data_IF_199134927510
#
_entry.id   IF_199134927510
#
_cell.length_a   1.000
_cell.length_b   1.000
_cell.length_c   1.000
_cell.angle_alpha   90.00
_cell.angle_beta   90.00
_cell.angle_gamma   90.00
#
_symmetry.space_group_name_H-M   'P 1'
#
loop_
_entity.id
_entity.type
_entity.pdbx_description
1 polymer ?
#
# COMPACT_ATOMS: atom_id res chain seq x y z
N UNK A 1 -1.44 -4.28 -5.21
CA UNK A 1 -0.88 -3.99 -6.41
C UNK A 1 0.36 -5.12 -6.65
N UNK A 2 0.37 -5.16 -7.92
CA UNK A 2 0.56 -6.47 -8.54
C UNK A 2 1.23 -6.54 -9.73
N UNK A 3 2.14 -6.74 -10.58
CA UNK A 3 2.46 -7.88 -11.48
C UNK A 3 1.82 -8.93 -12.15
N UNK A 4 1.78 -9.31 -13.25
CA UNK A 4 0.64 -10.48 -13.35
C UNK A 4 1.58 -11.71 -12.55
N UNK A 5 3.43 -11.64 -12.98
CA UNK A 5 3.75 -13.06 -12.69
C UNK A 5 3.79 -13.17 -11.10
N UNK A 6 3.25 -12.50 -10.52
CA UNK A 6 3.27 -11.79 -8.96
C UNK A 6 0.94 -12.31 -8.71
N UNK A 7 0.72 -12.70 -9.66
CA UNK A 7 -0.99 -12.69 -9.16
C UNK A 7 -1.08 -14.14 -8.29
N UNK A 8 -0.04 -15.17 -8.27
CA UNK A 8 -0.38 -16.50 -7.94
C UNK A 8 -0.04 -16.02 -6.52
N UNK A 9 0.14 -15.14 -6.31
CA UNK A 9 0.78 -14.73 -4.58
C UNK A 9 -0.27 -13.42 -4.28
N UNK A 10 -0.96 -13.29 -5.12
CA UNK A 10 -1.90 -11.85 -4.80
C UNK A 10 -3.40 -13.02 -4.47
N UNK A 11 -3.80 -14.40 -5.75
CA UNK A 11 -4.51 -15.12 -5.46
C UNK A 11 -4.55 -16.12 -3.72
N UNK A 12 -3.36 -16.18 -3.22
CA UNK A 12 -3.10 -16.89 -1.77
C UNK A 12 -3.44 -15.22 -0.62
N UNK A 13 -3.03 -14.43 -0.78
CA UNK A 13 -3.57 -13.21 0.00
C UNK A 13 -5.06 -13.22 -0.63
N UNK A 14 -5.77 -13.43 -1.35
CA UNK A 14 -7.09 -12.63 -1.46
C UNK A 14 -7.92 -13.79 -0.94
N UNK A 15 -7.73 -14.85 -0.51
CA UNK A 15 -8.26 -16.19 -0.26
C UNK A 15 -8.20 -15.84 1.31
N UNK A 16 -6.60 -15.87 1.66
CA UNK A 16 -6.83 -15.75 3.06
C UNK A 16 -7.70 -14.54 3.85
N UNK A 17 -8.15 -13.56 2.80
CA UNK A 17 -8.82 -12.19 3.48
C UNK A 17 -9.83 -12.65 3.82
N UNK A 18 -10.91 -13.62 2.15
CA UNK A 18 -11.90 -14.60 2.58
C UNK A 18 -12.04 -15.01 3.27
N UNK A 19 -11.42 -15.83 3.98
CA UNK A 19 -11.31 -16.79 5.25
C UNK A 19 -11.89 -15.97 6.39
N UNK A 20 -10.86 -14.69 6.14
CA UNK A 20 -10.86 -14.21 7.73
C UNK A 20 -11.72 -12.65 7.80
N UNK A 21 -12.22 -12.23 6.60
CA UNK A 21 -13.29 -11.05 6.20
C UNK A 21 -13.63 -11.05 5.00
N UNK A 22 -14.52 -12.34 5.10
CA UNK A 22 -15.50 -12.41 3.90
C UNK A 22 -16.44 -10.99 3.10
N UNK A 23 -16.68 -10.63 4.05
CA UNK A 23 -17.48 -9.15 3.65
C UNK A 23 -16.49 -7.97 3.11
N UNK A 24 -15.31 -8.10 2.69
CA UNK A 24 -14.17 -7.04 2.25
C UNK A 24 -14.30 -7.50 0.94
N UNK A 25 -14.81 -6.24 0.36
CA UNK A 25 -14.24 -6.32 -1.37
C UNK A 25 -13.09 -6.12 -1.63
N UNK A 26 -12.47 -7.12 -2.00
CA UNK A 26 -11.47 -7.56 -2.94
C UNK A 26 -11.14 -7.29 -4.12
N UNK A 27 -9.97 -6.34 -3.81
CA UNK A 27 -9.48 -5.81 -5.12
C UNK A 27 -7.95 -6.11 -5.53
N UNK A 28 -7.56 -5.99 -6.44
CA UNK A 28 -5.98 -6.41 -7.25
C UNK A 28 -6.08 -5.59 -8.23
N UNK A 29 -4.88 -4.43 -7.84
CA UNK A 29 -4.22 -3.74 -9.10
C UNK A 29 -3.24 -3.89 -9.30
N UNK A 30 -3.71 -4.02 -11.24
CA UNK A 30 -2.46 -5.03 -11.71
C UNK A 30 -1.82 -3.66 -12.62
N UNK A 31 -0.58 -3.89 -12.47
CA UNK A 31 0.58 -2.95 -13.62
C UNK A 31 0.80 -3.53 -14.43
N UNK A 32 -0.02 -4.67 -15.21
CA UNK A 32 0.24 -5.31 -16.63
C UNK A 32 -0.94 -5.17 -17.14
N UNK A 33 -0.99 -5.28 -18.62
CA UNK A 33 -2.27 -5.43 -19.07
C UNK A 33 -2.54 -6.70 -18.67
N UNK A 34 -3.99 -6.82 -18.72
CA UNK A 34 -4.87 -8.10 -18.12
C UNK A 34 -4.88 -9.11 -19.58
N UNK A 35 -4.63 -8.64 -20.60
CA UNK A 35 -4.71 -9.63 -21.56
C UNK A 35 -3.53 -11.27 -21.34
N UNK A 36 -4.05 -12.44 -21.58
CA UNK A 36 -3.34 -13.33 -21.39
C UNK A 36 -3.84 -14.28 -20.60
N UNK A 37 -4.46 -13.74 -19.42
CA UNK A 37 -5.32 -14.64 -18.28
C UNK A 37 -6.29 -14.24 -17.86
N UNK A 38 -7.15 -15.29 -17.58
CA UNK A 38 -8.53 -15.57 -16.83
C UNK A 38 -8.52 -14.93 -15.74
N UNK A 39 -9.23 -13.89 -15.58
CA UNK A 39 -9.25 -13.99 -13.93
C UNK A 39 -10.44 -14.20 -13.42
N UNK A 40 -11.72 -14.40 -14.16
CA UNK A 40 -12.93 -14.70 -14.12
C UNK A 40 -13.73 -15.81 -12.83
N UNK A 41 -12.71 -16.73 -12.75
CA UNK A 41 -12.59 -17.16 -11.42
C UNK A 41 -12.18 -17.29 -10.20
N UNK A 42 -11.53 -15.90 -9.96
CA UNK A 42 -11.16 -15.07 -9.12
C UNK A 42 -12.01 -14.95 -8.34
N UNK A 43 -11.62 -14.74 -6.68
CA UNK A 43 -12.31 -14.13 -5.59
C UNK A 43 -11.99 -12.32 -5.51
N UNK A 44 -11.66 -11.97 -6.28
CA UNK A 44 -11.33 -10.30 -6.34
C UNK A 44 -11.46 -9.65 -7.76
N UNK A 45 -11.77 -7.98 -7.66
CA UNK A 45 -11.91 -7.90 -8.72
C UNK A 45 -10.33 -7.39 -9.20
N UNK A 46 -10.32 -7.10 -10.55
CA UNK A 46 -9.11 -6.38 -11.25
C UNK A 46 -9.23 -4.99 -11.62
N UNK A 47 -8.29 -4.28 -10.83
CA UNK A 47 -8.14 -2.93 -11.15
C UNK A 47 -7.22 -3.24 -12.08
N UNK A 48 -7.08 -2.17 -13.48
CA UNK A 48 -6.50 -1.55 -14.32
C UNK A 48 -5.99 -0.39 -14.06
N UNK A 49 -4.52 -0.58 -14.47
CA UNK A 49 -3.96 0.79 -14.81
C UNK A 49 -4.61 1.66 -15.63
N UNK A 50 -5.35 1.54 -16.37
CA UNK A 50 -6.20 2.29 -17.39
C UNK A 50 -6.75 3.61 -16.71
N UNK A 51 -7.45 3.08 -14.91
CA UNK A 51 -8.52 4.06 -14.85
C UNK A 51 -7.79 4.80 -13.82
N UNK A 52 -6.14 4.83 -14.12
CA UNK A 52 -5.28 5.90 -13.48
C UNK A 52 -5.34 7.06 -14.68
N UNK A 53 -6.43 7.88 -14.30
CA UNK A 53 -6.39 9.22 -15.38
C UNK A 53 -5.66 10.25 -14.82
N UNK A 54 -5.34 10.87 -13.78
CA UNK A 54 -4.80 11.27 -12.64
C UNK A 54 -3.08 10.96 -12.42
N UNK A 55 -2.61 10.43 -13.20
CA UNK A 55 -1.25 10.15 -13.07
C UNK A 55 -1.02 11.55 -14.80
N UNK A 56 -0.07 12.26 -13.96
CA UNK A 56 0.59 12.87 -15.01
C UNK A 56 1.32 12.48 -15.73
N UNK A 57 1.66 12.55 -17.31
CA UNK A 57 2.22 11.76 -18.03
C UNK A 57 2.48 10.46 -17.94
N UNK A 58 1.39 9.85 -17.75
CA UNK A 58 1.35 7.99 -17.47
C UNK A 58 2.80 7.41 -18.25
N UNK A 59 2.65 7.37 -19.28
CA UNK A 59 3.74 6.71 -19.61
C UNK A 59 5.15 6.85 -19.51
N UNK A 60 5.51 8.17 -19.11
CA UNK A 60 6.82 8.74 -18.92
C UNK A 60 6.36 8.05 -17.25
N UNK A 61 5.97 8.42 -16.95
CA UNK A 61 5.69 7.88 -14.82
C UNK A 61 6.14 6.22 -15.28
N UNK A 62 5.62 5.81 -15.53
CA UNK A 62 5.68 4.40 -15.85
C UNK A 62 7.39 3.59 -16.28
N UNK A 63 7.45 4.46 -17.32
CA UNK A 63 8.78 4.34 -17.84
C UNK A 63 10.35 4.55 -16.91
N UNK A 64 9.69 5.22 -15.92
CA UNK A 64 10.83 5.92 -14.78
C UNK A 64 11.40 5.01 -13.65
N UNK A 65 10.08 4.09 -13.87
CA UNK A 65 10.47 3.08 -12.71
C UNK A 65 10.98 1.76 -13.13
N UNK A 66 11.30 0.83 -12.31
CA UNK A 66 11.48 -0.69 -12.15
C UNK A 66 10.01 -1.41 -11.76
N UNK A 67 9.90 -2.10 -12.12
CA UNK A 67 8.46 -3.04 -11.43
C UNK A 67 8.42 -3.14 -10.23
N UNK A 68 9.39 -2.97 -9.35
CA UNK A 68 9.07 -3.10 -7.69
C UNK A 68 9.02 -1.26 -7.89
N UNK A 69 9.37 -0.65 -7.83
CA UNK A 69 9.11 1.12 -7.62
C UNK A 69 7.70 1.04 -8.04
N UNK A 70 7.80 0.48 -9.38
CA UNK A 70 6.06 0.93 -9.95
C UNK A 70 5.06 0.48 -9.41
N UNK A 71 5.05 -0.66 -8.51
CA UNK A 71 3.84 -0.88 -8.18
C UNK A 71 4.05 -0.70 -6.45
N UNK A 72 5.11 -0.13 -5.85
CA UNK A 72 4.86 1.05 -4.73
C UNK A 72 4.44 2.60 -5.29
N UNK A 73 4.50 2.78 -6.19
CA UNK A 73 4.48 4.06 -6.33
C UNK A 73 3.00 4.68 -6.99
N UNK A 74 2.38 3.45 -7.34
CA UNK A 74 1.20 3.40 -7.84
C UNK A 74 0.12 3.54 -6.63
N UNK A 75 0.43 3.20 -5.16
CA UNK A 75 -0.55 2.86 -4.27
C UNK A 75 -1.55 3.69 -4.18
N UNK A 76 -1.04 4.96 -3.58
CA UNK A 76 -1.56 6.10 -3.40
C UNK A 76 -2.60 6.58 -4.86
N UNK A 77 -2.28 6.46 -5.90
CA UNK A 77 -3.53 6.70 -6.95
C UNK A 77 -4.89 5.72 -6.70
N UNK A 78 -4.33 4.23 -6.89
CA UNK A 78 -5.11 3.20 -6.73
C UNK A 78 -6.28 3.56 -5.60
N UNK A 79 -5.66 4.45 -4.51
CA UNK A 79 -6.27 4.04 -3.04
C UNK A 79 -7.49 5.51 -3.52
N UNK A 80 -7.07 6.41 -3.93
CA UNK A 80 -7.51 8.11 -4.23
C UNK A 80 -8.74 7.24 -5.06
N UNK A 81 -8.50 6.38 -6.65
CA UNK A 81 -9.88 6.18 -7.31
C UNK A 81 -10.70 4.58 -6.33
N UNK A 82 -10.06 4.22 -5.66
CA UNK A 82 -11.40 3.73 -4.29
C UNK A 82 -12.19 4.71 -3.44
N UNK A 83 -11.68 5.25 -2.94
CA UNK A 83 -12.55 6.42 -2.64
C UNK A 83 -13.49 7.24 -3.68
N UNK A 84 -12.24 7.21 -4.96
CA UNK A 84 -14.10 8.22 -5.79
C UNK A 84 -14.70 7.07 -6.13
N UNK A 85 -14.55 5.72 -6.03
CA UNK A 85 -15.55 4.78 -6.10
C UNK A 85 -16.50 4.53 -5.28
N UNK A 86 -16.30 5.34 -3.61
CA UNK A 86 -17.08 5.38 -2.86
C UNK A 86 -16.88 4.20 -1.62
N UNK A 87 -15.57 3.43 -1.78
CA UNK A 87 -15.15 2.69 -0.63
C UNK A 87 -14.61 3.73 0.45
N UNK A 88 -15.46 3.53 1.84
CA UNK A 88 -15.18 4.57 2.58
C UNK A 88 -14.01 4.20 3.70
N UNK A 89 -13.98 2.92 2.78
CA UNK A 89 -12.04 2.25 4.48
C UNK A 89 -11.34 1.62 3.19
N UNK A 90 -10.13 1.95 3.27
CA UNK A 90 -9.24 1.11 2.26
C UNK A 90 -8.16 0.60 2.96
N UNK A 91 -8.26 -0.61 3.23
CA UNK A 91 -6.77 -1.56 3.81
C UNK A 91 -5.80 -1.97 2.56
N UNK A 92 -4.98 -1.44 2.18
CA UNK A 92 -3.71 -2.11 1.79
C UNK A 92 -2.96 -3.30 2.21
N UNK A 93 -2.75 -4.09 1.16
CA UNK A 93 -1.95 -5.66 1.89
C UNK A 93 -1.06 -5.87 0.56
N UNK A 94 0.39 -6.33 1.31
CA UNK A 94 1.35 -6.25 0.30
C UNK A 94 0.94 -7.80 -0.35
N UNK A 95 1.56 -8.65 -1.86
CA UNK A 95 1.02 -9.72 -1.79
C UNK A 95 1.41 -10.78 -1.53
N UNK A 96 2.69 -10.73 -0.77
CA UNK A 96 3.68 -11.85 -0.60
C UNK A 96 3.18 -12.33 1.66
N UNK A 97 1.85 -11.23 2.30
CA UNK A 97 1.03 -11.08 2.96
C UNK A 97 0.17 -12.54 2.74
N UNK A 98 0.26 -13.07 4.06
CA UNK A 98 -0.97 -14.27 4.31
C UNK A 98 -1.77 -13.97 5.93
N UNK A 99 -3.15 -13.80 5.70
CA UNK A 99 -4.28 -13.17 6.67
C UNK A 99 -4.50 -14.68 7.54
N UNK A 100 -3.78 -14.57 9.16
CA UNK A 100 -4.53 -15.96 9.89
C UNK A 100 -5.61 -15.33 10.71
N UNK A 101 -6.11 -14.31 10.94
CA UNK A 101 -6.79 -13.84 11.71
C UNK A 101 -7.90 -12.84 11.16
N UNK A 102 -8.78 -12.87 12.24
CA UNK A 102 -10.10 -11.78 11.74
C UNK A 102 -8.86 -10.34 11.68
N UNK A 103 -9.67 -9.48 10.01
CA UNK A 103 -9.00 -8.17 10.14
C UNK A 103 -10.17 -7.32 11.12
N UNK A 104 -11.26 -7.49 11.00
CA UNK A 104 -12.16 -6.84 11.77
C UNK A 104 -11.75 -5.51 13.14
N UNK A 105 -10.88 -6.21 14.24
CA UNK A 105 -10.34 -5.09 14.70
C UNK A 105 -9.81 -4.30 14.27
N UNK A 106 -8.96 -4.40 13.07
CA UNK A 106 -8.19 -3.60 11.86
C UNK A 106 -9.22 -2.16 11.66
N UNK A 107 -10.33 -2.71 11.08
CA UNK A 107 -11.35 -2.11 10.66
C UNK A 107 -11.83 -1.27 11.33
N UNK A 108 -12.11 -2.07 12.81
CA UNK A 108 -12.77 -1.15 14.15
C UNK A 108 -11.62 0.24 14.01
N UNK A 109 -10.94 0.02 13.99
CA UNK A 109 -9.45 1.02 14.54
C UNK A 109 -9.97 2.38 13.14
N UNK A 110 -10.72 2.14 12.04
CA UNK A 110 -10.98 2.89 11.05
C UNK A 110 -11.71 3.88 11.45
N UNK A 111 -12.96 3.76 12.48
CA UNK A 111 -14.09 4.07 12.87
C UNK A 111 -13.49 5.37 13.95
N UNK A 112 -12.54 5.04 14.44
CA UNK A 112 -12.05 6.26 15.41
C UNK A 112 -10.67 7.10 15.15
N UNK A 113 -9.92 6.37 14.32
CA UNK A 113 -8.97 6.44 13.16
C UNK A 113 -8.84 6.87 11.90
N UNK A 114 -8.00 7.59 10.98
CA UNK A 114 -8.22 8.39 9.48
C UNK A 114 -6.95 7.37 9.04
N UNK A 115 -5.69 6.75 9.70
CA UNK A 115 -4.62 6.13 9.30
C UNK A 115 -3.87 5.78 10.27
N UNK A 116 -4.22 4.15 9.38
CA UNK A 116 -3.27 3.50 10.44
C UNK A 116 -1.57 2.80 9.56
N UNK A 117 -0.75 3.03 10.58
CA UNK A 117 0.80 2.49 10.05
C UNK A 117 0.97 1.55 11.13
N UNK A 118 1.76 0.14 10.68
CA UNK A 118 2.01 -0.42 11.04
C UNK A 118 3.81 -0.09 11.71
N UNK A 119 4.74 -0.10 12.61
CA UNK A 119 5.89 -0.09 12.62
C UNK A 119 6.39 -1.41 12.11
N UNK A 120 7.61 -1.27 12.55
CA UNK A 120 8.82 -2.01 11.80
C UNK A 120 9.00 -2.95 13.04
N UNK A 121 8.98 -2.05 14.56
CA UNK A 121 9.71 -2.54 15.48
C UNK A 121 8.41 -1.98 16.85
N UNK A 122 8.31 -2.93 17.69
CA UNK A 122 7.27 -2.85 18.72
C UNK A 122 8.16 -2.84 20.35
N UNK A 123 9.27 -2.38 20.04
CA UNK A 123 10.46 -2.39 21.14
C UNK A 123 11.77 -2.44 20.82
N UNK A 124 12.81 -2.41 21.57
CA UNK A 124 13.95 -2.23 21.07
C UNK A 124 14.40 -3.60 20.93
N UNK A 125 15.40 -3.55 20.49
CA UNK A 125 16.43 -4.60 19.63
C UNK A 125 17.52 -4.46 20.61
N UNK A 126 18.21 -5.69 21.60
CA UNK A 126 19.07 -5.60 22.14
C UNK A 126 20.06 -6.70 21.82
N UNK A 127 20.06 -7.21 20.66
CA UNK A 127 20.85 -8.54 19.85
C UNK A 127 21.76 -7.49 18.66
N UNK A 128 22.53 -8.27 18.13
CA UNK A 128 23.20 -7.82 17.07
C UNK A 128 22.65 -8.48 15.62
N UNK A 129 21.37 -9.05 15.79
CA UNK A 129 20.56 -9.79 15.03
C UNK A 129 20.43 -8.21 13.59
N UNK A 130 19.68 -8.85 12.65
CA UNK A 130 19.39 -7.99 11.39
C UNK A 130 17.85 -8.55 10.40
N UNK A 131 17.20 -7.25 10.37
CA UNK A 131 17.87 -5.82 10.41
C UNK A 131 17.63 -5.01 11.69
N UNK A 132 18.88 -4.87 11.89
CA UNK A 132 19.14 -3.56 12.92
C UNK A 132 18.09 -2.46 13.07
N UNK A 133 18.13 -1.77 14.31
CA UNK A 133 17.58 -0.46 14.26
C UNK A 133 18.47 0.69 13.68
N UNK A 134 19.19 0.53 13.03
CA UNK A 134 20.00 1.39 12.04
C UNK A 134 19.85 0.93 10.60
N UNK A 135 18.92 0.35 10.29
CA UNK A 135 18.60 -0.31 8.96
C UNK A 135 16.98 -0.03 8.77
N UNK A 136 16.86 0.24 9.80
CA UNK A 136 15.23 0.63 10.06
C UNK A 136 15.29 1.95 9.98
N UNK A 137 15.89 3.22 10.56
CA UNK A 137 15.99 4.20 10.30
C UNK A 137 16.44 4.57 8.61
N UNK A 138 17.31 3.76 8.50
CA UNK A 138 17.46 4.03 7.06
C UNK A 138 16.10 3.69 5.95
N UNK A 139 15.87 2.56 6.19
CA UNK A 139 14.87 2.03 5.35
C UNK A 139 13.10 3.01 5.44
N UNK A 140 13.14 3.24 7.02
CA UNK A 140 11.58 3.62 7.00
C UNK A 140 11.02 3.10 8.17
N UNK A 141 10.44 3.73 8.99
CA UNK A 141 9.95 3.28 10.24
C UNK A 141 8.71 2.13 10.35
N UNK A 142 8.34 2.98 9.57
CA UNK A 142 6.40 2.09 8.96
C UNK A 142 6.45 1.14 7.90
N UNK A 143 5.91 -0.22 8.20
CA UNK A 143 5.67 -1.23 6.93
C UNK A 143 4.96 -0.92 6.24
N UNK A 144 5.25 -0.39 5.29
CA UNK A 144 4.15 -0.03 4.40
C UNK A 144 3.36 -1.34 3.11
N UNK A 145 3.69 -2.71 3.85
CA UNK A 145 3.11 -4.38 3.41
C UNK A 145 1.73 -4.11 3.93
N UNK A 146 1.31 -3.08 4.70
CA UNK A 146 -0.14 -2.85 5.05
C UNK A 146 -0.08 -1.51 5.83
N UNK A 147 -1.14 -0.50 5.52
CA UNK A 147 -1.37 0.39 5.32
C UNK A 147 -3.74 0.54 5.38
N UNK A 148 -3.96 1.34 6.25
CA UNK A 148 -5.14 1.47 6.85
C UNK A 148 -5.76 2.85 7.12
N UNK A 149 -6.61 3.14 5.29
CA UNK A 149 -7.13 4.38 5.22
C UNK A 149 -8.74 4.15 5.60
N UNK A 150 -9.43 5.78 6.03
CA UNK A 150 -10.56 5.91 5.90
C UNK A 150 -10.44 6.95 5.11
N UNK A 151 -11.71 6.92 4.46
CA UNK A 151 -12.06 8.08 3.59
C UNK A 151 -12.15 10.06 4.66
N UNK A 152 -10.98 10.53 4.85
CA UNK A 152 -11.86 11.63 5.20
C UNK A 152 -10.98 12.81 4.73
N UNK A 153 -11.27 14.09 4.91
CA UNK A 153 -10.29 15.59 4.38
C UNK A 153 -8.78 15.15 4.35
N UNK A 154 -8.20 14.43 5.61
CA UNK A 154 -6.90 13.90 6.12
C UNK A 154 -6.39 12.95 4.70
N UNK A 155 -6.80 11.88 4.91
CA UNK A 155 -6.58 10.92 4.13
C UNK A 155 -6.46 11.42 2.50
N UNK A 156 -7.32 11.82 1.90
CA UNK A 156 -7.39 12.78 1.06
C UNK A 156 -6.21 13.75 1.05
N UNK A 157 -6.10 14.70 1.51
CA UNK A 157 -4.83 15.43 1.89
C UNK A 157 -3.23 14.73 1.89
N UNK A 158 -3.73 13.60 2.39
CA UNK A 158 -2.56 12.38 2.20
C UNK A 158 -1.91 11.84 1.20
N UNK A 159 -3.04 10.89 0.45
CA UNK A 159 -2.45 10.54 -0.43
C UNK A 159 -2.14 11.23 -1.84
N UNK A 160 -2.92 12.82 -1.74
CA UNK A 160 -2.29 13.86 -2.76
C UNK A 160 -0.84 14.13 -2.85
N UNK A 161 -0.40 14.55 -1.15
CA UNK A 161 0.92 14.54 -1.06
C UNK A 161 1.79 13.42 -1.07
N UNK A 162 1.49 12.55 -1.27
CA UNK A 162 1.81 10.78 -0.91
C UNK A 162 2.41 10.51 -3.03
N UNK A 163 1.19 10.90 -3.26
CA UNK A 163 1.16 11.04 -4.92
C UNK A 163 2.26 11.67 -5.32
N UNK A 164 2.66 13.39 -5.11
CA UNK A 164 3.32 13.82 -5.62
C UNK A 164 4.92 13.43 -5.03
N UNK A 165 4.96 12.77 -3.74
CA UNK A 165 6.43 12.44 -3.42
C UNK A 165 6.67 11.37 -4.18
N UNK A 166 6.19 10.64 -4.22
CA UNK A 166 6.31 9.33 -5.06
C UNK A 166 6.07 9.44 -7.23
N UNK A 167 5.59 10.88 -7.38
CA UNK A 167 5.95 11.28 -8.98
C UNK A 167 7.52 10.88 -9.57
N UNK A 168 8.44 11.00 -8.33
CA UNK A 168 9.74 10.88 -9.20
C UNK A 168 10.27 10.53 -8.12
N UNK A 169 10.14 10.07 -7.12
CA UNK A 169 11.49 9.82 -5.77
C UNK A 169 10.76 8.58 -4.80
N UNK A 170 10.40 7.18 -5.63
CA UNK A 170 9.51 6.11 -5.31
C UNK A 170 10.72 5.03 -5.66
N UNK A 171 11.83 5.03 -5.59
CA UNK A 171 13.37 4.90 -5.42
C UNK A 171 14.01 4.62 -4.31
N UNK A 172 14.88 3.06 -4.65
CA UNK A 172 15.81 2.78 -3.46
C UNK A 172 17.28 3.81 -3.87
N UNK A 173 16.96 4.56 -3.09
CA UNK A 173 19.04 5.66 -2.84
C UNK A 173 18.74 5.89 -1.28
N UNK A 174 19.62 5.26 -0.79
CA UNK A 174 19.47 5.22 1.05
C UNK A 174 20.63 6.98 0.93
N UNK A 175 21.49 6.88 0.17
CA UNK A 175 22.55 8.05 -0.02
C UNK A 175 21.56 9.37 0.35
N UNK A 176 20.18 9.22 -0.77
CA UNK A 176 19.36 10.70 -0.58
C UNK A 176 18.41 10.44 0.57
N UNK A 177 18.16 9.53 1.25
CA UNK A 177 17.35 9.43 2.11
C UNK A 177 15.90 8.53 1.38
N UNK A 178 16.27 7.68 0.79
CA UNK A 178 14.64 7.37 -0.27
C UNK A 178 14.82 5.56 -0.09
N UNK A 179 13.36 5.36 0.64
CA UNK A 179 13.38 3.98 0.44
C UNK A 179 11.86 3.69 -0.38
N UNK A 180 11.99 3.72 -1.22
CA UNK A 180 10.32 3.55 -2.27
C UNK A 180 9.69 4.19 -1.43
N UNK A 181 7.99 3.86 -1.41
CA UNK A 181 6.98 4.38 -0.72
C UNK A 181 6.83 4.44 0.76
N UNK A 182 7.81 3.69 1.22
CA UNK A 182 7.76 3.68 2.78
C UNK A 182 8.13 4.75 3.47
N UNK A 183 9.89 5.05 2.85
CA UNK A 183 10.72 6.41 3.75
C UNK A 183 10.05 7.72 3.85
N UNK A 184 9.11 7.41 2.97
CA UNK A 184 7.71 8.95 2.96
C UNK A 184 6.78 9.34 4.47
N UNK A 185 6.23 7.66 5.19
CA UNK A 185 5.35 7.55 5.77
C UNK A 185 6.06 7.89 7.21
N UNK A 186 7.42 7.89 7.90
CA UNK A 186 8.62 8.76 8.67
C UNK A 186 7.49 10.13 8.84
N UNK A 187 7.30 10.96 7.89
CA UNK A 187 6.60 12.12 8.38
C UNK A 187 5.21 12.61 8.16
N UNK A 188 4.58 11.16 8.41
CA UNK A 188 2.72 11.27 8.22
C UNK A 188 2.16 11.64 9.58
N UNK A 189 2.76 10.85 10.96
CA UNK A 189 2.30 11.15 11.97
C UNK A 189 2.51 12.87 12.61
N UNK A 190 3.57 13.61 11.78
CA UNK A 190 3.90 15.15 12.03
C UNK A 190 3.39 15.77 10.97
N UNK A 191 2.57 15.56 10.25
CA UNK A 191 1.93 16.32 9.35
C UNK A 191 0.23 16.24 9.13
N UNK A 192 -0.14 15.05 8.98
CA UNK A 192 -1.34 14.84 8.72
C UNK A 192 -1.92 14.19 10.77
N UNK A 193 -3.42 15.00 10.59
CA UNK A 193 -3.98 14.10 11.52
C UNK A 193 -5.11 12.58 11.50
N UNK A 194 -5.32 12.09 12.78
CA UNK A 194 -6.04 11.11 12.66
C UNK A 194 -4.87 9.20 12.39
N UNK A 195 -3.78 10.21 12.73
CA UNK A 195 -2.67 8.70 12.56
C UNK A 195 -2.77 7.68 13.65
N UNK A 196 -3.17 6.59 13.91
CA UNK A 196 -2.57 5.53 14.59
C UNK A 196 -1.75 4.58 14.25
N UNK A 197 -0.59 4.42 15.22
CA UNK A 197 0.14 3.28 14.87
C UNK A 197 0.34 2.50 15.96
N UNK A 198 -0.35 0.96 15.24
CA UNK A 198 -0.69 -0.47 15.69
C UNK A 198 0.59 -1.16 15.63
#
# INVERSE_FOLDING_TARGET
VVSKNYTHVARTLMHSVEQHYPEASRVVALCDRPDGFDYSRDNFEIFNLDLLDNIPSFEKFIFRYTILELNTAIKPYVIEKLFEHGYEKVIYIDPDIKVYSSLVPMVNLLDSHEILLTPHLTGTLDDDARPSELDILRSGTYNLGYIGLRDSQSTRALTKWWQGKLYKNCVVDLERGLFVDQKWMDMVPGIFDGVYVE
#
